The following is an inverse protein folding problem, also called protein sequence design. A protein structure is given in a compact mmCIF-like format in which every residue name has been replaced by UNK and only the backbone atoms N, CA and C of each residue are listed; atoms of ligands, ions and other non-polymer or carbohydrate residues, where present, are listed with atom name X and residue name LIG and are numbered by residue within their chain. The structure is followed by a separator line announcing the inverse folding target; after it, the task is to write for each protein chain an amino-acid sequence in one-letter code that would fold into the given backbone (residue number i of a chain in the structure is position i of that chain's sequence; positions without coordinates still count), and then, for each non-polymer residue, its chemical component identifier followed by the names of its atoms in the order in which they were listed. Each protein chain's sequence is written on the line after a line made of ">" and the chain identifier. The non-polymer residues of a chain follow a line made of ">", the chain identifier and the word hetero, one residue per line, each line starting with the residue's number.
data_IF_442727957937
#
_entry.id   IF_442727957937
#
_cell.length_a   1.000
_cell.length_b   1.000
_cell.length_c   1.000
_cell.angle_alpha   90.00
_cell.angle_beta   90.00
_cell.angle_gamma   90.00
#
_symmetry.space_group_name_H-M   'P 1'
#
loop_
_entity.id
_entity.type
_entity.pdbx_description
1 polymer ?
#
# COMPACT_ATOMS: atom_id res chain seq x y z
N UNK A 1 5.67 10.82 9.46
CA UNK A 1 6.03 11.18 7.78
C UNK A 1 4.71 11.07 7.12
N UNK A 2 4.63 12.22 6.35
CA UNK A 2 3.27 12.24 5.52
C UNK A 2 3.69 10.78 4.06
N UNK A 3 2.38 10.86 3.27
CA UNK A 3 2.85 9.91 2.07
C UNK A 3 3.49 11.13 0.91
N UNK A 4 3.45 11.82 0.61
CA UNK A 4 4.26 13.11 0.04
C UNK A 4 5.58 13.16 -0.30
N UNK A 5 5.73 13.16 1.83
CA UNK A 5 7.29 12.98 1.84
C UNK A 5 7.89 11.57 1.92
N UNK A 6 7.38 10.72 1.74
CA UNK A 6 7.54 9.16 1.80
C UNK A 6 7.59 9.03 0.24
N UNK A 7 7.17 9.28 -0.61
CA UNK A 7 6.90 9.65 -2.03
C UNK A 7 8.36 10.39 -2.57
N UNK A 8 8.91 11.65 -1.88
CA UNK A 8 10.07 12.17 -2.35
C UNK A 8 11.50 10.90 -1.42
N UNK A 9 11.04 10.41 -1.02
CA UNK A 9 12.14 9.56 -0.25
C UNK A 9 12.19 8.24 -1.18
N UNK A 10 11.19 8.33 -1.89
CA UNK A 10 11.06 6.91 -2.83
C UNK A 10 11.80 7.60 -3.77
N UNK A 11 11.51 8.51 -4.56
CA UNK A 11 12.28 9.13 -5.24
C UNK A 11 13.86 9.57 -5.25
N UNK A 12 14.31 9.79 -4.40
CA UNK A 12 15.79 9.99 -4.01
C UNK A 12 16.33 8.64 -4.15
N UNK A 13 16.05 7.75 -3.55
CA UNK A 13 16.22 6.34 -3.74
C UNK A 13 16.38 5.50 -5.04
N UNK A 14 15.53 6.02 -5.69
CA UNK A 14 15.44 5.43 -7.27
C UNK A 14 16.73 6.09 -8.16
N UNK A 15 17.13 7.03 -7.88
CA UNK A 15 18.22 7.66 -8.41
C UNK A 15 19.57 6.49 -8.22
N UNK A 16 19.80 6.14 -7.26
CA UNK A 16 20.19 4.63 -6.75
C UNK A 16 20.08 3.46 -7.35
N UNK A 17 21.06 2.32 -7.99
CA UNK A 17 20.59 0.83 -8.56
C UNK A 17 20.02 0.47 -7.08
N UNK A 18 19.19 -0.58 -7.34
CA UNK A 18 18.88 -1.37 -6.82
C UNK A 18 17.85 -1.21 -5.48
N UNK A 19 17.94 0.05 -5.44
CA UNK A 19 17.31 1.20 -3.56
C UNK A 19 15.69 0.79 -3.91
N UNK A 20 15.53 0.95 -5.09
CA UNK A 20 14.07 0.80 -5.26
C UNK A 20 12.99 -0.52 -5.04
N UNK A 21 13.66 -1.40 -5.45
CA UNK A 21 13.18 -2.89 -4.93
C UNK A 21 12.75 -3.37 -3.41
N UNK A 22 13.19 -2.69 -2.53
CA UNK A 22 13.31 -2.85 -1.23
C UNK A 22 11.92 -2.42 -0.85
N UNK A 23 10.87 -1.08 -1.53
CA UNK A 23 9.58 -0.70 -1.22
C UNK A 23 9.02 -1.69 -1.68
N UNK A 24 8.61 -2.21 -2.79
CA UNK A 24 7.31 -2.63 -3.70
C UNK A 24 7.47 -3.81 -4.36
N UNK A 25 9.23 -4.21 -4.51
CA UNK A 25 9.76 -5.47 -5.19
C UNK A 25 9.41 -5.47 -6.29
N UNK A 26 9.84 -5.85 -7.11
CA UNK A 26 9.60 -5.72 -8.51
C UNK A 26 8.86 -4.26 -9.50
N UNK A 27 9.44 -3.51 -10.37
CA UNK A 27 9.22 -2.08 -10.53
C UNK A 27 8.22 -2.54 -11.45
N UNK A 28 6.97 -2.23 -11.09
CA UNK A 28 5.75 -2.60 -11.41
C UNK A 28 4.58 -1.73 -10.96
N UNK A 29 3.80 -0.82 -12.08
CA UNK A 29 3.14 0.06 -11.67
C UNK A 29 1.82 -0.18 -11.00
N UNK A 30 1.29 -1.59 -11.09
CA UNK A 30 0.16 -1.35 -9.98
C UNK A 30 0.29 -1.98 -8.61
N UNK A 31 1.72 -2.49 -8.52
CA UNK A 31 2.75 -2.89 -7.21
C UNK A 31 3.11 -1.22 -6.59
N UNK A 32 3.27 -0.76 -7.38
CA UNK A 32 3.76 0.90 -6.69
C UNK A 32 2.39 1.89 -6.16
N UNK A 33 1.31 1.45 -7.46
CA UNK A 33 0.32 1.86 -6.36
C UNK A 33 -0.69 1.71 -5.26
N UNK A 34 -0.33 0.34 -5.38
CA UNK A 34 -0.53 -0.78 -4.35
C UNK A 34 -0.38 0.09 -3.42
N UNK A 35 1.44 -0.21 -3.56
CA UNK A 35 2.20 0.51 -1.86
C UNK A 35 1.33 1.87 -1.27
N UNK A 36 1.37 2.55 -2.62
CA UNK A 36 0.42 4.23 -1.90
C UNK A 36 -0.79 4.19 -1.55
N UNK A 37 -1.54 3.14 -1.95
CA UNK A 37 -2.89 3.61 -1.60
C UNK A 37 -2.86 2.73 0.12
N UNK A 38 -1.62 1.67 -0.06
CA UNK A 38 -1.76 0.97 1.71
C UNK A 38 -0.99 2.01 2.44
N UNK A 39 -0.11 2.89 2.21
CA UNK A 39 0.41 3.89 2.81
C UNK A 39 -0.53 4.70 3.59
N UNK A 40 -1.22 5.19 2.54
CA UNK A 40 -2.54 6.04 2.82
C UNK A 40 -3.38 5.85 3.70
N UNK A 41 -3.74 4.25 3.32
CA UNK A 41 -5.35 3.28 4.40
C UNK A 41 -4.18 3.52 6.02
N UNK A 42 -3.04 3.15 5.97
CA UNK A 42 -2.52 3.56 7.30
C UNK A 42 -2.41 4.42 7.77
N UNK A 43 -2.23 5.74 6.89
CA UNK A 43 -2.15 6.73 7.64
C UNK A 43 -3.89 7.43 8.28
N UNK A 44 -4.67 7.13 7.38
CA UNK A 44 -6.15 6.71 7.68
C UNK A 44 -6.39 6.16 8.69
N UNK A 45 -6.70 4.96 8.99
CA UNK A 45 -6.45 4.22 10.19
C UNK A 45 -5.93 4.43 11.39
N UNK A 46 -4.92 5.15 11.50
CA UNK A 46 -4.03 5.71 12.69
C UNK A 46 -4.45 7.08 12.88
N UNK A 47 -5.05 7.77 12.46
CA UNK A 47 -5.70 9.32 12.22
C UNK A 47 -4.31 10.47 11.93
N UNK A 48 -3.59 9.97 11.38
CA UNK A 48 -2.13 10.69 11.03
C UNK A 48 -2.70 11.29 9.83
N UNK A 49 -1.81 12.60 9.78
CA UNK A 49 -1.75 13.71 9.05
C UNK A 49 -1.70 13.78 7.42
N UNK A 50 -2.06 13.49 6.42
CA UNK A 50 -1.38 13.00 5.24
C UNK A 50 -2.10 14.45 3.98
N UNK A 51 -2.21 15.82 4.76
CA UNK A 51 -2.65 16.80 3.81
C UNK A 51 -1.85 17.67 2.56
N UNK A 52 -0.57 16.98 3.03
CA UNK A 52 0.42 17.17 2.03
C UNK A 52 0.25 16.51 0.57
N UNK A 53 -0.16 15.24 1.21
CA UNK A 53 -0.69 14.00 -0.05
C UNK A 53 -1.91 14.57 -0.68
N UNK A 54 -2.95 15.18 0.35
CA UNK A 54 -3.92 15.40 -0.55
C UNK A 54 -4.20 16.89 -1.40
N UNK A 55 -3.36 17.67 -1.16
CA UNK A 55 -2.97 19.11 -1.77
C UNK A 55 -2.61 18.89 -2.91
N UNK A 56 -1.16 17.94 -2.61
CA UNK A 56 -0.59 17.16 -4.35
C UNK A 56 -1.74 16.50 -5.25
N UNK A 57 -2.89 15.75 -4.58
CA UNK A 57 -3.60 15.12 -5.56
C UNK A 57 -4.69 16.02 -6.01
N UNK A 58 -5.23 17.32 -5.02
CA UNK A 58 -5.93 18.17 -5.83
C UNK A 58 -4.89 19.06 -6.97
N UNK A 59 -3.94 19.36 -6.89
CA UNK A 59 -2.85 20.23 -7.23
C UNK A 59 -2.93 19.44 -8.86
N UNK A 60 -2.54 17.85 -8.61
CA UNK A 60 -2.36 16.96 -10.01
C UNK A 60 -3.34 16.60 -10.75
N UNK A 61 -4.94 17.01 -10.35
CA UNK A 61 -6.00 16.35 -10.83
C UNK A 61 -6.66 17.55 -11.45
N UNK A 62 -6.93 18.83 -10.60
CA UNK A 62 -7.58 20.07 -10.93
C UNK A 62 -6.38 21.42 -11.79
N UNK A 63 -5.40 21.24 -11.23
CA UNK A 63 -4.46 22.60 -11.81
C UNK A 63 -3.55 21.77 -12.82
N UNK A 64 -3.12 20.33 -12.84
CA UNK A 64 -2.08 19.72 -14.20
C UNK A 64 -3.37 19.10 -15.07
N UNK A 65 -4.69 19.01 -14.38
CA UNK A 65 -5.93 18.18 -15.33
C UNK A 65 -5.50 17.05 -15.75
N UNK A 66 -4.66 16.40 -14.75
CA UNK A 66 -4.31 14.94 -15.05
C UNK A 66 -5.91 13.94 -14.95
N UNK A 67 -6.11 13.61 -15.94
CA UNK A 67 -7.31 12.47 -15.74
C UNK A 67 -7.35 11.44 -14.98
N UNK A 68 -8.15 11.26 -13.85
CA UNK A 68 -8.24 10.59 -13.30
C UNK A 68 -9.43 9.08 -13.65
N UNK A 69 -8.70 7.83 -13.96
CA UNK A 69 -9.16 6.83 -14.27
C UNK A 69 -10.55 6.40 -13.05
N UNK A 70 -11.74 5.74 -13.62
CA UNK A 70 -12.49 4.88 -12.69
C UNK A 70 -11.61 3.80 -11.53
N UNK A 71 -10.59 3.34 -11.46
CA UNK A 71 -10.22 2.73 -10.50
C UNK A 71 -9.29 3.42 -9.93
N UNK A 72 -9.45 5.21 -9.98
CA UNK A 72 -8.72 5.64 -8.77
C UNK A 72 -7.06 6.11 -9.59
N UNK A 73 -6.76 5.41 -10.43
CA UNK A 73 -5.09 5.44 -10.78
C UNK A 73 -5.00 6.83 -11.70
N UNK A 74 -4.18 7.84 -12.04
CA UNK A 74 -3.78 8.67 -12.73
C UNK A 74 -3.21 8.11 -14.30
N UNK A 75 -3.94 9.23 -15.51
CA UNK A 75 -3.63 8.39 -16.41
C UNK A 75 -2.41 8.08 -16.85
N UNK A 76 -1.46 9.06 -16.32
CA UNK A 76 -0.06 8.62 -16.42
C UNK A 76 0.38 7.74 -16.50
N UNK A 77 -0.03 6.97 -15.30
CA UNK A 77 0.42 5.81 -14.95
C UNK A 77 -0.39 4.74 -15.95
N UNK A 78 -1.32 5.05 -16.40
CA UNK A 78 -2.08 3.62 -16.93
C UNK A 78 -1.27 3.87 -19.10
N UNK A 79 -1.19 5.18 -19.31
CA UNK A 79 -0.80 5.49 -21.08
C UNK A 79 0.10 4.18 -20.79
N UNK A 80 0.40 3.60 -22.33
CA UNK A 80 1.01 2.35 -22.78
C UNK A 80 2.41 3.11 -23.11
N UNK A 81 3.07 3.88 -23.05
CA UNK A 81 3.90 4.73 -23.59
C UNK A 81 5.08 4.19 -22.63
N UNK A 82 6.33 3.79 -22.77
CA UNK A 82 7.41 3.84 -21.70
C UNK A 82 7.44 2.66 -20.83
N UNK A 83 8.49 2.32 -20.14
CA UNK A 83 8.50 1.43 -19.08
C UNK A 83 7.59 1.46 -17.60
N UNK A 84 7.40 0.62 -16.94
CA UNK A 84 7.04 0.65 -15.54
C UNK A 84 7.97 1.99 -14.90
N UNK A 85 9.12 1.77 -14.88
CA UNK A 85 9.96 2.58 -14.12
C UNK A 85 9.94 3.86 -14.51
N UNK A 86 9.56 4.40 -15.88
CA UNK A 86 9.76 5.35 -16.44
C UNK A 86 8.76 6.37 -15.94
N UNK A 87 7.29 5.44 -16.38
CA UNK A 87 6.17 6.22 -15.42
C UNK A 87 5.97 6.35 -14.06
N UNK A 88 6.55 5.30 -13.43
CA UNK A 88 6.40 6.05 -11.78
C UNK A 88 7.59 6.81 -11.51
N UNK A 89 8.90 6.91 -12.64
CA UNK A 89 9.63 8.25 -12.35
C UNK A 89 9.02 9.48 -12.18
N UNK A 90 8.20 9.51 -13.44
CA UNK A 90 7.49 10.54 -14.44
C UNK A 90 6.23 11.20 -12.89
N UNK A 91 5.92 10.19 -12.35
CA UNK A 91 4.91 10.59 -11.50
C UNK A 91 5.32 11.11 -10.23
N UNK A 92 6.64 10.20 -9.71
CA UNK A 92 7.59 10.81 -8.54
C UNK A 92 8.03 12.32 -9.06
N UNK A 93 8.29 12.82 -10.00
CA UNK A 93 8.91 13.92 -10.51
C UNK A 93 7.65 15.12 -10.50
N UNK A 94 6.56 14.80 -10.66
CA UNK A 94 5.34 15.47 -10.16
C UNK A 94 5.24 15.72 -8.89
N UNK A 95 5.57 15.08 -8.09
CA UNK A 95 5.23 14.66 -6.69
C UNK A 95 6.49 16.04 -6.25
N UNK A 96 7.68 15.53 -6.85
CA UNK A 96 9.11 16.79 -6.66
C UNK A 96 8.42 18.09 -7.24
N UNK A 97 7.97 17.98 -8.17
CA UNK A 97 7.55 19.47 -8.66
C UNK A 97 6.34 20.55 -7.90
N UNK A 98 5.50 19.71 -7.05
CA UNK A 98 4.81 19.86 -6.38
C UNK A 98 5.55 20.23 -4.53
N UNK A 99 5.96 19.72 -4.59
CA UNK A 99 6.99 19.88 -3.01
C UNK A 99 7.76 21.08 -3.14
N UNK A 100 8.40 21.65 -4.49
CA UNK A 100 8.98 22.94 -4.51
C UNK A 100 8.29 24.05 -4.98
N UNK A 101 7.23 23.83 -5.73
CA UNK A 101 5.91 24.58 -5.95
C UNK A 101 5.38 25.58 -4.89
N UNK A 102 4.91 24.83 -3.95
CA UNK A 102 3.68 24.16 -2.97
C UNK A 102 2.43 25.41 -3.20
N UNK A 103 2.23 25.55 -4.15
CA UNK A 103 0.39 26.54 -3.70
C UNK A 103 0.09 26.69 -2.56
N UNK A 104 0.15 27.87 -2.33
CA UNK A 104 -0.51 28.30 -0.95
C UNK A 104 -1.96 27.04 -0.65
N UNK A 105 -1.55 26.00 0.07
CA UNK A 105 -2.93 25.44 0.66
C UNK A 105 -2.89 25.52 1.95
N UNK A 106 -3.95 25.64 2.67
CA UNK A 106 -4.06 26.60 3.87
C UNK A 106 -3.82 25.25 5.34
N UNK A 107 -2.95 25.51 5.78
CA UNK A 107 -2.73 24.46 7.14
C UNK A 107 -4.35 24.86 8.17
N UNK A 108 -4.99 23.86 8.04
CA UNK A 108 -6.17 24.00 9.36
C UNK A 108 -5.76 22.71 9.73
N UNK A 109 -5.48 23.05 11.20
CA UNK A 109 -5.57 22.48 12.08
C UNK A 109 -6.62 21.29 12.53
N UNK A 110 -6.16 20.08 12.93
CA UNK A 110 -6.76 19.15 13.37
C UNK A 110 -6.16 18.18 14.76
N UNK A 111 -7.14 18.57 15.60
CA UNK A 111 -6.88 18.11 16.70
C UNK A 111 -6.20 16.38 17.09
N UNK A 112 -4.84 16.00 17.57
CA UNK A 112 -4.68 14.85 17.81
C UNK A 112 -6.23 14.45 18.79
N UNK A 113 -6.67 13.55 18.15
CA UNK A 113 -7.65 12.15 18.08
C UNK A 113 -5.96 11.09 19.54
N UNK A 114 -6.53 10.71 20.04
CA UNK A 114 -5.63 9.55 20.56
C UNK A 114 -6.30 8.46 19.88
N UNK A 115 -4.93 7.83 18.78
CA UNK A 115 -5.27 7.18 18.13
C UNK A 115 -5.19 5.57 18.66
N UNK A 116 -6.55 5.05 18.71
CA UNK A 116 -6.45 3.31 18.78
C UNK A 116 -5.80 2.89 17.66
N UNK A 117 -4.40 2.46 17.84
CA UNK A 117 -4.00 2.50 16.99
C UNK A 117 -4.01 0.76 16.25
N UNK A 118 -3.78 1.07 14.92
CA UNK A 118 -4.39 -0.17 13.92
C UNK A 118 -3.18 -1.26 13.47
N UNK A 119 -2.71 -2.07 13.96
CA UNK A 119 -1.42 -2.84 13.34
C UNK A 119 -2.34 -3.14 11.96
N UNK A 120 -1.39 -3.79 11.22
CA UNK A 120 -0.81 -4.42 9.83
C UNK A 120 -1.92 -5.26 9.74
N UNK A 121 -1.94 -6.09 10.79
CA UNK A 121 -2.69 -7.69 11.29
C UNK A 121 -4.30 -7.45 11.49
N UNK A 122 -4.19 -6.09 12.28
CA UNK A 122 -5.90 -5.73 12.54
C UNK A 122 -6.76 -5.30 11.37
N UNK A 123 -5.57 -4.72 10.59
CA UNK A 123 -6.66 -3.93 9.15
C UNK A 123 -6.68 -5.63 8.47
N UNK A 124 -5.51 -6.16 8.35
CA UNK A 124 -6.03 -7.22 7.51
C UNK A 124 -7.45 -8.19 7.56
N UNK A 125 -7.58 -8.75 9.33
CA UNK A 125 -8.72 -8.95 9.56
C UNK A 125 -9.96 -8.18 9.49
N UNK A 126 -10.22 -6.93 9.62
CA UNK A 126 -10.97 -6.06 8.67
C UNK A 126 -11.60 -6.07 7.21
N UNK A 127 -10.49 -6.06 6.86
CA UNK A 127 -10.40 -6.53 4.67
C UNK A 127 -11.04 -7.53 4.64
N UNK A 128 -10.53 -8.98 5.15
CA UNK A 128 -11.21 -10.00 5.82
C UNK A 128 -12.58 -9.87 5.75
N UNK A 129 -13.12 -9.38 7.02
CA UNK A 129 -14.56 -9.02 7.18
C UNK A 129 -15.30 -8.34 6.31
N UNK A 130 -14.89 -7.73 5.57
CA UNK A 130 -15.34 -6.82 4.53
C UNK A 130 -16.16 -7.75 3.37
N UNK A 131 -14.84 -8.46 3.33
CA UNK A 131 -15.17 -9.46 2.15
C UNK A 131 -16.00 -10.48 2.64
N UNK A 132 -15.91 -10.92 3.63
CA UNK A 132 -17.17 -11.58 3.79
C UNK A 132 -18.39 -11.38 3.78
N UNK A 133 -18.65 -10.08 4.27
CA UNK A 133 -19.79 -9.41 3.72
C UNK A 133 -20.07 -9.42 1.95
N UNK A 134 -19.07 -9.61 1.36
CA UNK A 134 -18.94 -9.44 -0.01
C UNK A 134 -18.63 -8.27 -0.60
N UNK A 135 -18.07 -6.97 0.27
CA UNK A 135 -17.44 -6.01 0.25
C UNK A 135 -16.29 -6.15 -0.19
N UNK A 136 -15.75 -5.34 -1.61
CA UNK A 136 -14.59 -5.23 -2.13
C UNK A 136 -13.94 -3.68 -1.54
N UNK A 137 -13.70 -3.42 -0.58
CA UNK A 137 -12.89 -2.46 0.11
C UNK A 137 -11.71 -1.89 -1.12
N UNK A 138 -11.34 -0.62 -0.96
CA UNK A 138 -10.59 0.21 -1.70
C UNK A 138 -9.40 -0.37 -2.20
N UNK A 139 -8.62 -1.37 -1.00
CA UNK A 139 -7.17 -1.97 -1.62
C UNK A 139 -7.61 -2.91 -2.41
N UNK A 140 -8.71 -3.83 -2.22
CA UNK A 140 -8.87 -4.85 -2.80
C UNK A 140 -9.67 -4.63 -4.46
N UNK A 141 -10.29 -3.47 -4.96
CA UNK A 141 -10.89 -2.93 -5.77
C UNK A 141 -10.47 -3.42 -6.88
N UNK A 142 -8.63 -3.80 -7.88
CA UNK A 142 -8.14 -3.99 -8.26
C UNK A 142 -8.52 -6.37 -8.19
N UNK A 143 -8.79 -6.30 -7.39
CA UNK A 143 -8.64 -8.07 -7.36
C UNK A 143 -7.43 -8.60 -8.06
N UNK A 144 -6.03 -7.61 -7.49
CA UNK A 144 -5.08 -7.82 -8.17
C UNK A 144 -4.16 -8.53 -6.63
N UNK A 145 -3.84 -9.96 -6.56
CA UNK A 145 -3.34 -10.11 -5.45
C UNK A 145 -1.77 -9.83 -5.01
N UNK A 146 -1.11 -9.47 -6.20
CA UNK A 146 0.43 -8.65 -6.23
C UNK A 146 0.22 -6.68 -5.82
N UNK A 147 -0.75 -6.06 -6.21
CA UNK A 147 -1.15 -5.13 -5.77
C UNK A 147 -1.87 -5.01 -4.51
N UNK A 148 -2.34 -5.94 -4.18
CA UNK A 148 -2.24 -5.87 -2.79
C UNK A 148 -1.41 -6.42 -1.86
N UNK A 149 -0.37 -7.44 -1.91
CA UNK A 149 0.74 -7.29 -1.13
C UNK A 149 1.74 -6.19 -1.43
N UNK A 150 1.50 -5.50 -2.17
CA UNK A 150 2.50 -3.97 -2.36
C UNK A 150 1.65 -3.43 -1.28
N UNK A 151 0.34 -3.37 -1.87
CA UNK A 151 -0.57 -2.62 -0.37
C UNK A 151 0.18 -2.90 1.26
N UNK A 152 0.04 -3.99 1.34
CA UNK A 152 0.37 -4.29 2.85
C UNK A 152 1.88 -4.13 3.37
N UNK A 153 2.34 -4.33 2.04
CA UNK A 153 4.52 -3.06 2.26
C UNK A 153 3.92 -1.93 2.60
N UNK A 154 3.39 -1.11 1.69
CA UNK A 154 2.77 0.21 1.87
C UNK A 154 1.95 0.93 3.11
N UNK A 155 1.25 -0.20 4.14
CA UNK A 155 0.98 -0.12 5.29
C UNK A 155 2.14 0.04 6.39
N UNK A 156 2.73 -1.65 5.51
CA UNK A 156 3.71 -1.46 7.05
C UNK A 156 5.05 -0.58 7.01
N UNK A 157 5.19 -0.16 5.62
CA UNK A 157 6.44 1.08 5.50
C UNK A 157 5.61 2.32 6.27
N UNK A 158 4.52 2.82 6.18
CA UNK A 158 3.67 4.06 7.22
C UNK A 158 3.94 3.28 8.73
N UNK A 159 3.98 2.49 8.99
CA UNK A 159 3.58 2.23 10.73
C UNK A 159 5.11 2.03 10.84
N UNK A 160 6.45 1.91 10.04
CA UNK A 160 7.64 2.08 10.68
C UNK A 160 7.99 3.28 10.12
N UNK A 161 7.49 4.02 9.69
CA UNK A 161 7.58 5.55 9.43
C UNK A 161 7.56 6.21 10.83
N UNK A 162 6.81 5.80 11.41
CA UNK A 162 6.00 6.20 12.78
C UNK A 162 6.42 5.72 13.99
N UNK A 163 7.02 4.34 13.99
CA UNK A 163 7.68 3.83 15.20
C UNK A 163 6.38 3.17 15.45
N UNK A 164 5.30 3.03 14.68
CA UNK A 164 4.61 2.00 15.14
C UNK A 164 4.60 0.05 14.64
N UNK A 165 4.85 -0.23 16.30
CA UNK A 165 5.35 -1.88 15.90
C UNK A 165 4.06 -2.73 16.18
N UNK A 166 4.09 -3.65 15.35
CA UNK A 166 3.18 -4.63 14.93
C UNK A 166 3.49 -5.96 15.65
N UNK A 167 3.87 -6.40 16.59
CA UNK A 167 4.30 -7.71 16.76
C UNK A 167 3.25 -9.22 16.40
N UNK A 168 1.79 -8.72 16.41
CA UNK A 168 1.10 -9.62 16.30
C UNK A 168 1.45 -10.02 14.44
N UNK A 169 1.23 -8.44 13.69
CA UNK A 169 1.60 -9.14 12.21
C UNK A 169 3.00 -10.20 11.96
N UNK A 170 3.89 -9.00 12.58
CA UNK A 170 5.48 -10.05 12.45
C UNK A 170 5.26 -11.61 13.18
N UNK A 171 4.74 -12.01 14.33
CA UNK A 171 4.72 -13.60 14.63
C UNK A 171 3.58 -14.18 13.68
N UNK A 172 2.51 -13.44 12.86
CA UNK A 172 2.02 -13.72 11.61
C UNK A 172 2.70 -14.54 10.52
N UNK A 173 3.78 -13.14 10.11
CA UNK A 173 4.36 -13.13 8.95
C UNK A 173 5.63 -14.37 9.25
N UNK A 174 5.78 -14.94 11.01
CA UNK A 174 7.11 -15.98 11.20
C UNK A 174 6.35 -16.81 10.70
N UNK A 175 5.14 -17.33 11.40
CA UNK A 175 4.45 -18.64 11.19
C UNK A 175 3.94 -18.92 9.62
N UNK A 176 3.61 -17.65 9.06
CA UNK A 176 3.41 -18.35 7.79
C UNK A 176 4.94 -19.03 6.94
N UNK A 177 5.87 -18.14 7.11
CA UNK A 177 7.30 -19.03 6.68
C UNK A 177 7.74 -20.36 7.53
N UNK A 178 7.47 -20.11 8.71
CA UNK A 178 8.54 -21.08 9.48
C UNK A 178 7.30 -22.43 9.81
N UNK A 179 6.27 -22.42 10.07
CA UNK A 179 5.37 -23.34 10.28
C UNK A 179 4.54 -24.16 9.44
N UNK A 180 4.04 -22.92 8.15
CA UNK A 180 3.19 -22.80 7.41
C UNK A 180 3.97 -23.42 6.10
N UNK A 181 5.10 -23.23 5.87
CA UNK A 181 5.90 -22.74 4.46
C UNK A 181 4.91 -22.59 3.11
N UNK A 182 3.86 -21.56 3.74
CA UNK A 182 3.77 -20.70 2.81
C UNK A 182 4.17 -19.28 2.42
N UNK A 183 5.39 -18.95 2.59
CA UNK A 183 6.16 -17.80 2.32
C UNK A 183 6.83 -18.09 1.75
N UNK A 184 7.21 -18.16 0.21
CA UNK A 184 8.39 -18.60 -0.35
C UNK A 184 9.55 -17.27 -0.62
N UNK A 185 10.79 -16.93 -1.34
CA UNK A 185 11.53 -15.92 -1.54
C UNK A 185 10.58 -14.82 -1.90
N UNK A 186 9.84 -15.77 -3.38
CA UNK A 186 8.80 -14.30 -3.59
C UNK A 186 8.16 -14.10 -3.27
N UNK A 187 7.77 -14.45 -2.18
CA UNK A 187 6.70 -14.06 -0.97
C UNK A 187 5.26 -14.61 -1.64
N UNK A 188 4.15 -14.73 -0.90
CA UNK A 188 3.00 -15.08 -0.95
C UNK A 188 2.46 -14.77 -2.13
N UNK A 189 2.07 -14.07 -3.14
CA UNK A 189 1.32 -13.75 -4.47
C UNK A 189 1.61 -14.55 -4.89
N UNK A 190 3.12 -15.06 -5.11
CA UNK A 190 4.00 -15.90 -6.51
C UNK A 190 3.20 -17.72 -6.00
N UNK A 191 3.33 -17.43 -5.06
CA UNK A 191 2.84 -19.06 -4.30
C UNK A 191 1.69 -19.00 -4.62
N UNK A 192 0.56 -18.63 -4.01
CA UNK A 192 -0.76 -18.56 -3.84
C UNK A 192 -1.87 -18.37 -5.52
N UNK A 193 -0.74 -17.52 -6.28
CA UNK A 193 -1.32 -17.30 -8.05
C UNK A 193 -0.76 -18.81 -8.49
N UNK A 194 0.50 -19.63 -8.44
CA UNK A 194 0.57 -20.93 -8.81
C UNK A 194 -0.29 -21.78 -8.45
N UNK A 195 -0.52 -22.14 -7.30
CA UNK A 195 -1.15 -23.08 -6.51
C UNK A 195 -2.96 -23.23 -7.15
N UNK A 196 -3.45 -21.79 -7.14
CA UNK A 196 -4.65 -21.18 -7.83
C UNK A 196 -4.60 -21.09 -9.27
N UNK A 197 -3.62 -21.50 -10.00
CA UNK A 197 -3.72 -21.12 -11.54
C UNK A 197 -3.77 -20.00 -11.68
N UNK A 198 -3.00 -18.69 -11.76
CA UNK A 198 -3.21 -17.74 -12.09
C UNK A 198 -4.73 -16.67 -11.07
N UNK A 199 -5.52 -17.23 -10.44
CA UNK A 199 -6.76 -16.86 -9.84
C UNK A 199 -6.11 -15.74 -8.74
N UNK A 200 -6.48 -14.42 -8.91
CA UNK A 200 -5.68 -13.61 -8.15
C UNK A 200 -6.67 -13.38 -6.60
N UNK A 201 -8.06 -13.49 -7.25
CA UNK A 201 -9.19 -13.67 -5.85
C UNK A 201 -9.21 -14.76 -5.11
N UNK A 202 -8.38 -15.77 -5.52
CA UNK A 202 -8.39 -17.36 -4.40
C UNK A 202 -7.16 -16.91 -4.10
N UNK A 203 -6.31 -16.28 -4.76
CA UNK A 203 -4.87 -15.78 -3.83
C UNK A 203 -5.13 -15.17 -2.95
N UNK A 204 -5.96 -14.08 -2.73
CA UNK A 204 -6.04 -13.01 -1.73
C UNK A 204 -7.06 -13.60 -0.39
N UNK A 205 -8.16 -14.43 -0.98
CA UNK A 205 -8.78 -15.07 -0.21
C UNK A 205 -7.99 -16.13 0.60
N UNK A 206 -7.13 -16.81 0.05
CA UNK A 206 -6.54 -17.63 0.71
C UNK A 206 -5.30 -16.91 1.55
N UNK A 207 -4.74 -16.01 1.25
CA UNK A 207 -4.19 -15.22 1.88
C UNK A 207 -4.72 -14.33 4.03
N UNK A 208 -6.17 -14.10 3.26
CA UNK A 208 -6.95 -13.63 4.58
C UNK A 208 -7.18 -14.95 5.39
N UNK A 209 -7.80 -15.65 4.80
CA UNK A 209 -7.77 -16.72 5.36
C UNK A 209 -6.95 -17.69 5.91
N UNK A 210 -5.58 -17.39 5.71
CA UNK A 210 -4.55 -17.51 6.56
C UNK A 210 -4.31 -16.59 7.82
N UNK A 211 -4.65 -15.64 7.73
CA UNK A 211 -4.77 -13.96 8.49
C UNK A 211 -5.68 -14.73 9.67
N UNK A 212 -7.15 -15.01 9.67
CA UNK A 212 -7.69 -15.34 9.96
C UNK A 212 -7.42 -16.81 10.98
N UNK A 213 -7.05 -17.75 10.22
CA UNK A 213 -6.56 -19.02 10.83
C UNK A 213 -5.35 -19.05 12.13
N UNK A 214 -4.62 -17.67 11.67
CA UNK A 214 -3.51 -17.23 12.99
C UNK A 214 -4.18 -16.74 14.27
N UNK A 215 -4.91 -16.09 13.89
CA UNK A 215 -6.06 -15.18 14.61
C UNK A 215 -6.80 -16.12 15.87
N UNK A 216 -7.49 -17.14 15.13
CA UNK A 216 -8.03 -18.14 15.98
C UNK A 216 -7.14 -18.90 16.63
N UNK A 217 -6.02 -19.27 16.37
CA UNK A 217 -5.04 -20.20 17.13
C UNK A 217 -4.62 -19.16 18.47
N UNK A 218 -4.35 -17.68 18.37
CA UNK A 218 -4.11 -16.95 19.23
C UNK A 218 -5.42 -16.96 20.40
N UNK A 219 -6.56 -17.24 19.80
CA UNK A 219 -7.67 -16.96 21.21
C UNK A 219 -7.34 -18.27 22.08
N UNK A 220 -7.26 -19.51 21.17
CA UNK A 220 -6.97 -20.88 22.08
C UNK A 220 -5.67 -21.21 22.89
N UNK A 221 -4.53 -20.38 22.97
CA UNK A 221 -3.45 -20.63 23.91
C UNK A 221 -3.46 -19.31 24.81
#
# INVERSE_FOLDING_TARGET
>A
MGTLEYLLRIRQDMSKPGRVFIYFGDIVIHRFMGFVDGYRACMHDNELPDEGFASFWLWLTEAKQHPVEPDGTIHLLRDSQGSHEERIRKYLDLVAEFAVSRPGVAEENLRLANPTYSGTFDALLRIRQDLEQGLWNALLESRDAERFAAAIDGYNACRMAHGITDERYRHFFDWLRDDKHELPGEGWPAKYLRDGQGNHEQAIRKYLNRVAEFAALQEQG
#
